data_IF_611161140278
#
_entry.id   IF_611161140278
#
_cell.length_a   1.000
_cell.length_b   1.000
_cell.length_c   1.000
_cell.angle_alpha   90.00
_cell.angle_beta   90.00
_cell.angle_gamma   90.00
#
_symmetry.space_group_name_H-M   'P 1'
#
loop_
_entity.id
_entity.type
_entity.pdbx_description
1 polymer ?
#
# COMPACT_ATOMS: atom_id res chain seq x y z
N UNK A 1 27.97 -5.53 -5.18
CA UNK A 1 26.73 -5.15 -4.74
C UNK A 1 25.93 -4.12 -5.89
N UNK A 2 24.24 -4.21 -5.61
CA UNK A 2 23.43 -3.59 -6.15
C UNK A 2 23.62 -2.44 -5.70
N UNK A 3 23.67 -1.67 -6.02
CA UNK A 3 22.90 0.20 -5.91
C UNK A 3 21.66 0.32 -6.08
N UNK A 4 21.15 1.07 -4.96
CA UNK A 4 19.56 1.68 -5.47
C UNK A 4 19.41 2.53 -6.77
N UNK A 5 18.31 1.78 -7.37
CA UNK A 5 18.45 2.08 -8.75
C UNK A 5 18.36 1.25 -9.52
N UNK A 6 18.96 -0.01 -9.14
CA UNK A 6 19.72 -1.39 -10.32
C UNK A 6 18.96 -2.02 -10.77
N UNK A 7 17.61 -1.81 -10.09
CA UNK A 7 16.39 -2.79 -10.21
C UNK A 7 15.16 -2.45 -11.62
N UNK A 8 14.81 -3.19 -12.37
CA UNK A 8 13.94 -2.86 -12.99
C UNK A 8 12.69 -2.19 -12.85
N UNK A 9 12.52 -0.96 -12.89
CA UNK A 9 11.19 -0.36 -13.06
C UNK A 9 10.35 -1.14 -13.26
N UNK A 10 9.27 -1.69 -12.79
CA UNK A 10 8.59 -2.25 -13.35
C UNK A 10 6.96 -1.13 -13.72
N UNK A 11 6.81 -1.11 -15.28
CA UNK A 11 5.74 -0.40 -15.57
C UNK A 11 4.75 0.03 -15.33
N UNK A 12 4.31 -0.53 -14.03
CA UNK A 12 3.32 -1.00 -13.21
C UNK A 12 3.62 -0.84 -11.79
N UNK A 13 3.08 -0.50 -10.52
CA UNK A 13 2.84 -0.49 -9.34
C UNK A 13 2.52 -2.49 -9.11
N UNK A 14 3.30 -2.29 -8.01
CA UNK A 14 3.25 -3.89 -7.21
C UNK A 14 1.88 -3.51 -6.28
N UNK A 15 0.66 -4.40 -6.44
CA UNK A 15 -0.05 -4.42 -5.44
C UNK A 15 -0.32 -5.95 -4.76
N UNK A 16 -0.83 -5.49 -3.28
CA UNK A 16 -0.87 -6.85 -2.61
C UNK A 16 -1.66 -6.77 -1.47
N UNK A 17 -2.68 -7.71 -1.26
CA UNK A 17 -3.22 -7.83 -0.09
C UNK A 17 -3.06 -9.18 0.57
N UNK A 18 -4.28 -9.43 1.63
CA UNK A 18 -4.44 -10.70 2.18
C UNK A 18 -4.96 -11.98 1.77
N UNK A 19 -4.89 -12.22 0.22
CA UNK A 19 -4.97 -13.23 -0.43
C UNK A 19 -3.84 -13.36 -1.67
N UNK A 20 -4.12 -14.12 -2.11
CA UNK A 20 -2.70 -14.91 -3.15
C UNK A 20 -3.29 -14.79 -4.89
N UNK A 21 -2.69 -14.40 -5.26
CA UNK A 21 -3.11 -14.08 -6.57
C UNK A 21 -2.47 -15.13 -7.74
N UNK A 22 -1.61 -15.83 -7.05
CA UNK A 22 -0.38 -16.56 -8.21
C UNK A 22 0.00 -17.83 -7.03
N UNK A 23 0.39 -18.47 -6.39
CA UNK A 23 0.62 -19.66 -5.58
C UNK A 23 -1.34 -19.61 -4.75
N UNK A 24 -1.67 -21.19 -4.70
CA UNK A 24 -2.77 -21.57 -4.26
C UNK A 24 -4.17 -20.76 -4.62
N UNK A 25 -3.77 -20.23 -6.02
CA UNK A 25 -5.53 -19.24 -6.40
C UNK A 25 -5.57 -20.82 -7.33
N UNK A 26 -7.28 -21.31 -7.20
CA UNK A 26 -8.03 -22.17 -8.01
C UNK A 26 -8.13 -21.14 -9.12
N UNK A 27 -8.15 -21.54 -10.54
CA UNK A 27 -8.51 -20.67 -11.63
C UNK A 27 -10.11 -20.67 -11.71
N UNK A 28 -10.61 -22.17 -11.52
CA UNK A 28 -11.76 -22.19 -11.33
C UNK A 28 -12.64 -22.00 -10.87
N UNK A 29 -11.62 -22.11 -9.20
CA UNK A 29 -12.66 -21.23 -8.03
C UNK A 29 -12.08 -19.88 -7.76
N UNK A 30 -12.24 -18.78 -8.26
CA UNK A 30 -11.68 -17.77 -8.12
C UNK A 30 -11.22 -16.94 -6.93
N UNK A 31 -12.65 -17.30 -6.33
CA UNK A 31 -12.74 -16.75 -5.00
C UNK A 31 -11.95 -17.51 -3.76
N UNK A 32 -11.56 -18.70 -4.29
CA UNK A 32 -10.54 -19.58 -2.83
C UNK A 32 -9.33 -19.46 -2.79
N UNK A 33 -8.74 -19.26 -1.81
CA UNK A 33 -6.90 -19.56 -1.95
C UNK A 33 -6.74 -20.87 -0.83
N UNK A 34 -5.92 -22.00 -1.15
CA UNK A 34 -5.61 -23.65 -0.68
C UNK A 34 -7.29 -23.81 -0.09
N UNK A 35 -7.86 -24.02 -1.10
CA UNK A 35 -9.44 -24.58 -0.67
C UNK A 35 -9.76 -23.37 0.28
N UNK A 36 -9.78 -22.85 0.74
CA UNK A 36 -10.39 -21.52 1.80
C UNK A 36 -10.93 -20.26 0.87
N UNK A 37 -11.96 -20.17 0.98
CA UNK A 37 -12.93 -18.59 0.68
C UNK A 37 -11.67 -17.50 1.05
N UNK A 38 -11.20 -16.58 -0.29
CA UNK A 38 -10.97 -15.49 0.55
C UNK A 38 -12.12 -14.38 1.23
N UNK A 39 -11.86 -13.78 1.77
CA UNK A 39 -12.53 -12.46 2.69
C UNK A 39 -12.67 -11.39 1.43
N UNK A 40 -14.03 -10.90 1.15
CA UNK A 40 -14.48 -9.90 0.90
C UNK A 40 -13.57 -8.72 1.08
N UNK A 41 -13.43 -8.16 1.84
CA UNK A 41 -12.37 -7.45 2.67
C UNK A 41 -11.03 -6.98 1.47
N UNK A 42 -10.54 -8.43 1.61
CA UNK A 42 -9.09 -8.73 1.26
C UNK A 42 -9.07 -8.11 -0.46
N UNK A 43 -9.99 -9.17 -1.23
CA UNK A 43 -10.29 -8.49 -2.57
C UNK A 43 -10.83 -7.01 -2.68
N UNK A 44 -11.58 -6.70 -2.23
CA UNK A 44 -11.94 -5.32 -2.68
C UNK A 44 -10.98 -4.24 -2.19
N UNK A 45 -9.69 -4.33 -0.98
CA UNK A 45 -8.99 -3.41 -0.81
C UNK A 45 -8.02 -3.75 -2.05
N UNK A 46 -7.52 -5.31 -2.72
CA UNK A 46 -6.73 -5.46 -3.65
C UNK A 46 -7.18 -4.23 -4.97
N UNK A 47 -8.59 -4.73 -5.42
CA UNK A 47 -9.06 -4.19 -6.74
C UNK A 47 -9.66 -2.87 -6.58
N UNK A 48 -9.48 -2.17 -5.38
CA UNK A 48 -9.68 -0.50 -5.34
C UNK A 48 -8.39 0.17 -5.53
N UNK A 49 -7.36 -0.51 -4.97
CA UNK A 49 -6.14 -0.12 -5.07
C UNK A 49 -5.61 -0.05 -5.89
N UNK A 50 -5.62 -1.36 -6.79
CA UNK A 50 -4.84 -1.41 -8.38
C UNK A 50 -5.57 -1.15 -9.11
N UNK A 51 -6.81 -0.53 -9.13
CA UNK A 51 -7.62 -0.04 -10.56
C UNK A 51 -7.03 1.53 -10.01
N UNK A 52 -7.07 2.04 -8.44
CA UNK A 52 -6.21 3.48 -8.69
C UNK A 52 -4.96 3.71 -9.41
N UNK A 53 -3.85 2.31 -9.08
CA UNK A 53 -2.40 2.32 -9.66
C UNK A 53 -2.62 2.58 -11.08
N UNK A 54 -3.35 1.22 -11.68
CA UNK A 54 -3.45 1.20 -13.18
C UNK A 54 -4.16 2.56 -13.74
N UNK A 55 -5.07 3.03 -13.17
CA UNK A 55 -5.09 4.05 -13.83
C UNK A 55 -4.34 5.61 -13.75
N UNK A 56 -3.50 5.52 -12.48
CA UNK A 56 -2.21 6.46 -12.70
C UNK A 56 -1.13 6.01 -14.16
N UNK A 57 -1.24 4.39 -13.77
CA UNK A 57 -0.41 4.11 -15.04
C UNK A 57 -0.96 4.58 -16.26
N UNK A 58 -1.41 3.92 -16.70
CA UNK A 58 -2.04 4.45 -18.10
C UNK A 58 -2.36 5.84 -18.16
N UNK A 59 -2.84 6.99 -17.52
CA UNK A 59 -2.86 8.05 -17.94
C UNK A 59 -1.54 9.14 -17.24
N UNK A 60 -0.16 8.70 -17.16
CA UNK A 60 0.94 8.96 -16.77
C UNK A 60 1.00 9.90 -16.03
N UNK A 61 0.44 9.50 -14.61
CA UNK A 61 -0.63 10.86 -13.75
C UNK A 61 0.94 10.97 -12.58
N UNK A 62 1.13 12.17 -12.61
CA UNK A 62 2.25 12.23 -11.47
C UNK A 62 1.84 11.71 -9.97
N UNK A 63 2.67 10.52 -9.48
CA UNK A 63 2.14 10.00 -8.09
C UNK A 63 3.55 10.62 -7.21
N UNK A 64 2.67 11.69 -6.14
CA UNK A 64 3.09 12.17 -5.15
C UNK A 64 2.51 11.61 -4.16
N UNK A 65 2.76 12.01 -2.32
CA UNK A 65 2.77 11.95 -1.16
C UNK A 65 1.16 12.09 -1.13
N UNK A 66 0.85 12.81 -1.73
CA UNK A 66 -0.71 13.30 -1.86
C UNK A 66 -1.48 11.83 -2.38
N UNK A 67 -1.08 11.61 -3.40
CA UNK A 67 -1.77 10.23 -4.36
C UNK A 67 -1.48 8.85 -3.76
N UNK A 68 -0.40 8.88 -3.00
CA UNK A 68 -0.12 7.83 -2.26
C UNK A 68 -1.18 7.61 -0.70
N UNK A 69 -1.15 9.03 -0.10
CA UNK A 69 -1.95 8.96 1.24
C UNK A 69 -3.77 8.59 0.63
N UNK A 70 -3.68 9.40 -0.45
CA UNK A 70 -5.46 8.95 -1.03
C UNK A 70 -5.61 7.22 -1.52
N UNK A 71 -4.36 6.89 -1.76
CA UNK A 71 -4.33 5.42 -2.24
C UNK A 71 -4.53 4.43 -0.55
N UNK A 72 -3.89 4.78 0.20
CA UNK A 72 -3.75 4.47 1.73
C UNK A 72 -5.22 4.25 2.79
N UNK A 73 -5.83 5.37 2.30
CA UNK A 73 -7.03 5.60 2.55
C UNK A 73 -8.12 5.13 2.03
N UNK A 74 -8.03 4.58 1.18
CA UNK A 74 -9.26 3.57 -0.03
C UNK A 74 -9.15 2.19 0.44
N UNK A 75 -7.20 2.38 0.55
CA UNK A 75 -7.53 0.77 1.14
C UNK A 75 -7.09 0.44 2.49
N UNK A 76 -7.33 1.27 3.19
CA UNK A 76 -7.66 1.39 4.45
C UNK A 76 -8.52 0.18 5.38
N UNK A 77 -8.61 -0.06 5.77
CA UNK A 77 -9.95 -0.86 7.41
C UNK A 77 -10.08 -0.32 8.47
N UNK A 78 -11.19 -0.26 8.94
CA UNK A 78 -10.99 0.53 10.21
C UNK A 78 -10.27 -0.08 11.65
N UNK A 79 -9.14 -1.17 11.37
CA UNK A 79 -8.52 -0.89 12.22
C UNK A 79 -6.85 -0.70 11.69
N UNK A 80 -6.88 0.16 10.75
CA UNK A 80 -5.92 0.47 10.27
C UNK A 80 -4.38 0.94 11.40
N UNK A 81 -3.48 0.49 11.69
CA UNK A 81 -2.88 1.13 13.23
C UNK A 81 -1.73 2.04 12.60
N UNK A 82 -1.09 1.63 11.48
CA UNK A 82 -0.28 2.49 10.80
C UNK A 82 0.07 2.83 9.28
N UNK A 83 0.30 3.72 8.74
CA UNK A 83 0.55 3.73 7.36
C UNK A 83 1.99 4.25 7.05
N UNK A 84 2.45 3.64 5.96
CA UNK A 84 3.94 4.16 6.04
C UNK A 84 4.30 4.73 4.15
N UNK A 85 5.04 5.58 4.35
CA UNK A 85 5.02 5.83 2.75
C UNK A 85 7.26 6.14 2.75
N UNK A 86 7.75 5.16 1.89
CA UNK A 86 8.49 5.51 1.80
C UNK A 86 9.25 5.89 0.26
N UNK A 87 10.62 6.99 0.54
CA UNK A 87 10.99 7.65 -0.40
C UNK A 87 12.36 7.56 -0.83
N UNK A 88 13.02 6.06 -1.53
CA UNK A 88 14.40 6.16 -1.16
C UNK A 88 15.06 6.89 -1.83
N UNK A 89 14.98 7.28 -2.53
CA UNK A 89 15.80 8.61 -3.47
C UNK A 89 16.01 10.19 -2.63
N UNK A 90 14.63 10.21 -1.42
CA UNK A 90 15.14 11.60 -0.60
C UNK A 90 15.50 11.09 0.69
N UNK A 91 15.69 9.55 0.90
CA UNK A 91 16.19 8.80 2.08
C UNK A 91 14.83 9.64 3.17
N UNK A 92 13.83 9.25 2.79
CA UNK A 92 12.71 9.79 3.67
C UNK A 92 11.52 8.86 4.28
N UNK A 93 11.02 8.96 5.47
CA UNK A 93 9.85 7.89 5.66
C UNK A 93 8.95 8.80 5.97
N UNK A 94 7.32 9.14 5.57
CA UNK A 94 6.09 9.63 6.12
C UNK A 94 5.54 8.27 6.79
N UNK A 95 4.77 8.70 8.11
CA UNK A 95 4.90 7.51 8.46
C UNK A 95 3.02 8.53 9.65
N UNK A 96 1.94 7.61 9.22
CA UNK A 96 0.99 8.36 10.34
C UNK A 96 0.83 6.97 11.34
N UNK A 97 0.14 7.41 12.12
CA UNK A 97 -0.08 6.73 13.26
C UNK A 97 -1.30 6.36 13.96
N UNK A 98 -2.45 5.38 14.08
CA UNK A 98 -3.55 5.42 14.73
C UNK A 98 -3.52 5.96 16.24
N UNK A 99 -4.36 6.82 16.54
CA UNK A 99 -4.60 7.02 17.78
C UNK A 99 -5.76 6.71 18.22
N UNK A 100 -5.50 6.53 19.95
CA UNK A 100 -6.18 5.74 20.93
C UNK A 100 -7.27 6.60 21.14
N UNK A 101 -7.00 7.98 21.62
CA UNK A 101 -7.95 8.49 21.71
C UNK A 101 -9.05 9.61 20.99
N UNK A 102 -8.51 8.99 19.43
CA UNK A 102 -9.75 9.33 18.27
C UNK A 102 -10.66 8.18 18.52
N UNK A 103 -10.83 7.17 18.51
CA UNK A 103 -11.88 5.95 19.18
C UNK A 103 -11.57 5.15 18.10
N UNK A 104 -10.82 5.26 17.13
CA UNK A 104 -10.95 4.26 15.57
C UNK A 104 -9.01 3.21 15.28
N UNK A 105 -9.11 3.32 14.06
CA UNK A 105 -7.46 2.40 13.66
C UNK A 105 -7.49 3.37 12.25
N UNK A 106 -7.55 4.20 12.15
CA UNK A 106 -7.79 5.19 11.13
C UNK A 106 -6.15 5.63 10.55
N UNK A 107 -5.42 5.15 10.78
CA UNK A 107 -3.74 5.95 10.75
C UNK A 107 -3.64 6.45 9.33
N UNK A 108 -4.18 6.41 8.08
CA UNK A 108 -3.97 6.95 6.97
C UNK A 108 -4.59 8.23 6.68
N UNK A 109 -5.76 8.85 7.79
CA UNK A 109 -6.41 9.85 7.71
C UNK A 109 -5.91 10.46 8.53
N UNK A 110 -4.99 9.85 10.27
CA UNK A 110 -4.54 11.23 10.64
C UNK A 110 -3.26 12.09 10.24
N UNK A 111 -2.66 13.01 11.13
CA UNK A 111 -1.52 13.16 11.02
C UNK A 111 -0.27 12.59 10.28
N UNK A 112 0.55 13.03 9.39
CA UNK A 112 1.53 12.59 8.41
C UNK A 112 2.80 12.99 9.63
N UNK A 113 3.73 12.04 9.56
CA UNK A 113 5.39 12.81 10.12
C UNK A 113 6.32 12.44 9.41
N UNK A 114 7.17 13.02 8.90
CA UNK A 114 8.09 12.76 8.20
C UNK A 114 9.71 12.52 8.96
N UNK A 115 10.15 11.50 8.68
CA UNK A 115 11.60 11.16 9.60
C UNK A 115 12.71 11.13 7.95
N UNK A 116 13.84 11.47 8.55
CA UNK A 116 15.11 11.63 7.81
C UNK A 116 15.85 10.34 8.24
N UNK A 117 16.16 9.36 7.13
CA UNK A 117 17.15 8.07 7.39
C UNK A 117 17.80 8.92 8.43
N UNK A 118 19.22 9.90 8.08
CA UNK A 118 19.75 10.18 8.77
C UNK A 118 19.55 10.77 10.76
N UNK A 119 18.17 10.73 10.50
CA UNK A 119 17.61 10.85 12.36
C UNK A 119 17.21 9.26 12.90
N UNK A 120 17.15 8.10 12.14
CA UNK A 120 17.21 6.70 12.77
C UNK A 120 18.89 6.01 13.11
N UNK A 121 20.32 6.77 11.81
CA UNK A 121 21.15 5.85 12.48
C UNK A 121 22.73 6.76 12.53
N UNK A 122 22.22 8.00 13.75
CA UNK A 122 22.85 8.97 13.83
C UNK A 122 23.66 8.25 15.31
#
# INVERSE_FOLDING_TARGET
>A
FRRPGDFPHPSMGIMASNHFKVYGYDPLRPLDNFGYQVYFSSLWRYEAGQNMVQAWADTLHPVGTAEVVRLLQAVSHGTTEHAIIMRPDAREIDVAVASAAAGGWHAPYLRWQTFRFDEFFA
#
